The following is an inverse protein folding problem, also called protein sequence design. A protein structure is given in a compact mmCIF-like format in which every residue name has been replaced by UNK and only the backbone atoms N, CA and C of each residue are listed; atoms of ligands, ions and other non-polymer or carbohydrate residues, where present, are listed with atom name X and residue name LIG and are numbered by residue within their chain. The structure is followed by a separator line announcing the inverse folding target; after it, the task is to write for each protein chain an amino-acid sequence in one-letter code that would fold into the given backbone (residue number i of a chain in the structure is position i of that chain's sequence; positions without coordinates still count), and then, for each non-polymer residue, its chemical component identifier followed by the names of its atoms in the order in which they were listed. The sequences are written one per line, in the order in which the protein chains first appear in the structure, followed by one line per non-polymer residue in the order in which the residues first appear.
data_IF_842017860607
#
_entry.id   IF_842017860607
#
_cell.length_a   1.000
_cell.length_b   1.000
_cell.length_c   1.000
_cell.angle_alpha   90.00
_cell.angle_beta   90.00
_cell.angle_gamma   90.00
#
_symmetry.space_group_name_H-M   'P 1'
#
loop_
_entity.id
_entity.type
_entity.pdbx_description
1 polymer ?
#
# COMPACT_ATOMS: atom_id res chain seq x y z
N UNK A 1 -4.96 16.49 22.12
CA UNK A 1 -4.98 15.62 21.24
C UNK A 1 -3.61 15.96 20.31
N UNK A 2 -3.06 14.79 20.40
CA UNK A 2 -1.77 14.91 20.05
C UNK A 2 -1.26 14.77 18.22
N UNK A 3 -0.37 15.15 17.04
CA UNK A 3 -0.37 14.93 16.14
C UNK A 3 1.29 14.35 15.37
N UNK A 4 1.37 13.70 14.65
CA UNK A 4 2.69 13.24 14.32
C UNK A 4 2.42 12.96 12.49
N UNK A 5 3.53 13.57 11.67
CA UNK A 5 3.69 12.98 10.36
C UNK A 5 4.79 11.90 10.26
N UNK A 6 4.43 10.76 10.61
CA UNK A 6 5.42 10.05 10.31
C UNK A 6 6.60 9.97 8.88
N UNK A 7 7.80 9.99 8.88
CA UNK A 7 8.81 9.86 7.57
C UNK A 7 9.22 8.30 7.57
N UNK A 8 9.86 8.16 6.16
CA UNK A 8 10.74 7.15 5.64
C UNK A 8 11.64 7.07 6.84
N UNK A 9 12.15 7.82 7.28
CA UNK A 9 13.89 7.75 8.09
C UNK A 9 13.18 7.44 10.03
N UNK A 10 12.01 7.81 9.79
CA UNK A 10 11.23 7.10 11.19
C UNK A 10 11.18 5.62 11.17
N UNK A 11 10.77 5.27 9.81
CA UNK A 11 10.69 3.41 9.73
C UNK A 11 11.78 3.00 9.82
N UNK A 12 12.98 3.38 9.25
CA UNK A 12 14.25 3.26 9.28
C UNK A 12 14.25 3.07 10.69
N UNK A 13 14.83 3.90 11.28
CA UNK A 13 15.28 4.28 12.57
C UNK A 13 14.19 2.88 13.62
N UNK A 14 12.96 3.03 13.36
CA UNK A 14 12.39 2.14 14.42
C UNK A 14 12.61 0.86 13.57
N UNK A 15 12.67 0.19 12.52
CA UNK A 15 13.38 -0.89 11.78
C UNK A 15 14.68 -1.37 12.54
N UNK A 16 15.57 -0.25 12.97
CA UNK A 16 16.95 -0.52 13.25
C UNK A 16 16.88 -0.82 14.76
N UNK A 17 15.55 -0.65 15.26
CA UNK A 17 15.32 -0.96 16.56
C UNK A 17 14.89 -2.34 16.90
N UNK A 18 13.53 -2.46 16.08
CA UNK A 18 13.44 -3.31 16.23
C UNK A 18 13.45 -4.90 15.58
N UNK A 19 14.25 -4.55 14.84
CA UNK A 19 14.70 -5.34 13.59
C UNK A 19 13.65 -6.12 12.42
N UNK A 20 12.55 -5.57 12.68
CA UNK A 20 11.63 -5.46 11.48
C UNK A 20 12.25 -4.45 10.31
N UNK A 21 12.42 -5.24 9.56
CA UNK A 21 12.75 -4.86 7.76
C UNK A 21 11.86 -5.53 6.90
N UNK A 22 10.70 -5.41 7.48
CA UNK A 22 9.45 -5.98 6.20
C UNK A 22 9.70 -4.96 5.14
N UNK A 23 9.44 -5.53 3.48
CA UNK A 23 9.61 -4.30 2.61
C UNK A 23 8.31 -3.65 2.80
N UNK A 24 6.72 -4.14 3.30
CA UNK A 24 6.04 -2.97 3.37
C UNK A 24 6.34 -1.78 4.47
N UNK A 25 7.28 -1.58 5.12
CA UNK A 25 7.38 -0.42 5.62
C UNK A 25 8.85 -0.26 5.71
N UNK A 26 9.48 -0.75 4.27
CA UNK A 26 11.21 -0.25 4.08
C UNK A 26 11.22 0.26 2.54
N UNK A 27 10.09 -0.48 1.75
CA UNK A 27 10.71 0.01 0.24
C UNK A 27 9.26 0.87 -0.53
N UNK A 28 9.15 1.87 -0.72
CA UNK A 28 8.30 2.64 -0.66
C UNK A 28 7.87 1.85 -2.20
N UNK A 29 8.60 1.64 -3.52
CA UNK A 29 8.23 1.34 -4.93
C UNK A 29 7.45 -0.10 -4.81
N UNK A 30 7.84 -1.05 -3.83
CA UNK A 30 7.42 -2.24 -3.82
C UNK A 30 6.16 -2.05 -2.76
N UNK A 31 5.89 -1.05 -1.74
CA UNK A 31 4.99 -0.87 -0.91
C UNK A 31 3.37 -0.44 -1.96
N UNK A 32 4.07 0.54 -3.17
CA UNK A 32 3.17 0.79 -4.17
C UNK A 32 2.15 -0.53 -4.62
N UNK A 33 2.46 -1.47 -4.62
CA UNK A 33 1.98 -2.57 -5.42
C UNK A 33 1.63 -3.33 -4.37
N UNK A 34 1.26 -3.18 -2.83
CA UNK A 34 0.74 -4.12 -1.59
C UNK A 34 -0.30 -3.69 -1.22
N UNK A 35 -1.13 -4.24 -1.03
CA UNK A 35 -2.42 -4.11 -0.16
C UNK A 35 -2.95 -2.32 0.04
N UNK A 36 -1.90 -1.57 0.55
CA UNK A 36 -1.90 -0.53 0.75
C UNK A 36 -1.71 0.76 0.24
N UNK A 37 -1.17 0.48 -0.95
CA UNK A 37 -0.77 1.47 -2.24
C UNK A 37 0.21 2.03 -2.17
N UNK A 38 0.81 1.77 -0.50
CA UNK A 38 2.57 2.93 -0.13
C UNK A 38 2.66 2.68 1.21
N UNK A 39 4.01 3.09 1.55
CA UNK A 39 4.96 2.68 2.28
C UNK A 39 3.91 2.81 4.04
N UNK A 40 3.84 2.09 4.80
CA UNK A 40 3.42 2.40 5.72
C UNK A 40 4.22 2.18 7.22
N UNK A 41 3.51 3.22 7.94
CA UNK A 41 4.00 2.98 9.30
C UNK A 41 3.99 1.58 10.15
N UNK A 42 5.18 1.12 10.97
CA UNK A 42 4.65 -0.11 11.51
C UNK A 42 3.87 0.01 13.03
N UNK A 43 2.91 -1.15 13.15
CA UNK A 43 2.00 -1.04 13.55
C UNK A 43 2.15 -0.45 15.16
N UNK A 44 3.43 -1.27 15.78
CA UNK A 44 4.09 -0.85 17.01
C UNK A 44 5.04 0.17 17.04
N UNK A 45 5.37 0.59 16.16
CA UNK A 45 5.91 2.27 16.31
C UNK A 45 5.00 2.94 16.70
N UNK A 46 3.97 2.97 16.10
CA UNK A 46 2.37 4.04 16.41
C UNK A 46 2.32 3.66 17.52
N UNK A 47 2.27 2.73 18.02
CA UNK A 47 1.79 2.26 19.41
C UNK A 47 2.56 2.45 20.54
N UNK A 48 3.93 2.35 20.66
CA UNK A 48 5.29 2.70 21.02
C UNK A 48 5.23 4.29 21.41
N UNK A 49 5.30 5.03 20.27
CA UNK A 49 5.17 6.58 19.89
C UNK A 49 3.92 7.33 21.02
N UNK A 50 2.79 6.82 20.88
CA UNK A 50 1.68 6.98 21.26
C UNK A 50 2.03 6.95 23.03
N UNK A 51 2.47 5.73 23.26
CA UNK A 51 1.99 4.88 24.98
C UNK A 51 3.62 6.17 25.36
N UNK A 52 4.91 6.43 25.07
CA UNK A 52 5.69 6.94 25.76
C UNK A 52 5.42 8.52 25.66
N UNK A 53 4.30 9.15 24.88
CA UNK A 53 3.62 10.87 24.78
C UNK A 53 3.46 10.29 26.35
N UNK A 54 1.99 9.45 26.10
CA UNK A 54 1.06 9.45 27.46
C UNK A 54 1.85 9.27 28.94
N UNK A 55 3.24 8.43 28.73
CA UNK A 55 3.84 8.40 29.82
C UNK A 55 4.78 9.62 30.31
N UNK A 56 4.82 11.07 29.52
CA UNK A 56 5.77 11.94 30.11
C UNK A 56 5.50 12.59 31.11
N UNK A 57 4.30 12.24 31.77
CA UNK A 57 4.39 13.19 33.14
C UNK A 57 4.29 12.27 34.03
N UNK A 58 4.75 10.89 34.03
CA UNK A 58 5.31 10.04 35.01
C UNK A 58 6.34 10.09 35.24
N UNK A 59 6.82 9.96 36.63
CA UNK A 59 8.14 10.16 37.20
C UNK A 59 8.88 8.60 38.02
N UNK A 60 7.56 8.24 37.96
CA UNK A 60 7.56 6.75 39.05
C UNK A 60 7.82 5.52 38.08
N UNK A 61 8.71 4.41 38.10
CA UNK A 61 8.86 3.04 37.31
C UNK A 61 7.41 2.49 37.57
N UNK A 62 6.96 1.72 36.57
CA UNK A 62 5.87 1.23 36.08
C UNK A 62 6.19 0.11 35.58
N UNK A 63 5.12 -0.42 35.41
CA UNK A 63 5.38 -2.27 34.43
C UNK A 63 4.03 -2.14 33.85
N UNK A 64 4.43 -3.02 32.67
CA UNK A 64 3.05 -2.99 31.63
C UNK A 64 2.34 -4.79 32.24
N UNK A 65 0.78 -4.32 32.66
CA UNK A 65 0.35 -5.51 33.11
C UNK A 65 -0.17 -6.00 32.01
N UNK A 66 -1.36 -5.43 31.48
CA UNK A 66 -1.99 -5.26 30.07
C UNK A 66 -1.68 -4.35 28.94
N UNK A 67 -1.30 -5.18 27.70
CA UNK A 67 -1.21 -4.51 26.55
C UNK A 67 -2.04 -5.43 25.35
N UNK A 68 -3.20 -4.62 24.89
CA UNK A 68 -4.16 -4.93 24.00
C UNK A 68 -4.03 -4.19 22.99
N UNK A 69 -3.54 -4.60 21.81
CA UNK A 69 -3.81 -3.62 20.54
C UNK A 69 -4.97 -4.24 18.85
N UNK A 70 -5.43 -3.48 18.86
CA UNK A 70 -6.40 -3.87 17.61
C UNK A 70 -5.66 -2.52 16.40
N UNK A 71 -5.02 -3.10 15.30
CA UNK A 71 -4.57 -2.22 14.55
C UNK A 71 -5.22 -2.40 13.06
N UNK A 72 -6.24 -1.59 13.10
CA UNK A 72 -7.73 -1.57 12.02
C UNK A 72 -7.40 -1.03 10.72
N UNK A 73 -6.64 -0.19 10.17
CA UNK A 73 -6.01 0.56 9.28
C UNK A 73 -4.70 0.87 8.87
N UNK A 74 -3.55 0.91 8.30
CA UNK A 74 -2.39 1.52 7.92
C UNK A 74 -1.87 2.77 7.72
N UNK A 75 -1.43 3.25 8.75
CA UNK A 75 -0.81 4.85 8.82
C UNK A 75 -0.10 4.82 7.59
N UNK A 76 -0.20 5.35 6.03
CA UNK A 76 0.89 5.78 5.52
C UNK A 76 1.96 7.03 6.29
N UNK A 77 3.08 6.72 5.65
CA UNK A 77 4.11 7.34 5.69
C UNK A 77 3.87 9.08 5.31
N UNK A 78 4.28 9.97 5.57
CA UNK A 78 3.73 11.39 5.19
C UNK A 78 2.18 11.79 5.91
N UNK A 79 1.65 10.81 6.08
CA UNK A 79 -0.22 11.17 6.55
C UNK A 79 0.11 11.66 7.97
N UNK A 80 -0.34 12.37 8.42
CA UNK A 80 -1.23 12.94 9.68
C UNK A 80 -1.52 11.69 10.70
N UNK A 81 -1.02 11.54 11.49
CA UNK A 81 -1.59 10.64 12.76
C UNK A 81 -2.24 11.16 13.89
N UNK A 82 -3.09 11.50 14.24
CA UNK A 82 -3.66 12.09 15.51
C UNK A 82 -3.90 10.80 16.38
N UNK A 83 -3.46 11.25 17.80
CA UNK A 83 -4.12 10.41 19.38
C UNK A 83 -4.77 10.75 19.72
N UNK A 84 -5.71 10.38 20.26
CA UNK A 84 -6.42 10.80 21.98
C UNK A 84 -6.47 9.61 22.60
N UNK A 85 -6.54 9.72 23.62
CA UNK A 85 -6.81 9.43 25.25
C UNK A 85 -7.74 9.24 25.91
N UNK A 86 -7.89 8.21 26.43
CA UNK A 86 -9.30 7.83 27.50
C UNK A 86 -8.80 7.22 28.35
N UNK A 87 -8.40 7.73 29.45
CA UNK A 87 -8.01 7.11 30.87
C UNK A 87 -9.10 7.28 31.76
N UNK A 88 -9.58 5.78 32.27
CA UNK A 88 -10.08 5.15 32.98
C UNK A 88 -9.52 5.60 34.92
N UNK A 89 -7.98 5.47 35.11
CA UNK A 89 -7.33 5.93 35.84
C UNK A 89 -5.86 6.36 35.55
N UNK A 90 -4.85 6.43 36.56
CA UNK A 90 -3.52 6.69 36.38
C UNK A 90 -2.93 5.56 35.57
N UNK A 91 -3.53 4.40 35.56
CA UNK A 91 -2.86 2.91 35.47
C UNK A 91 -3.98 2.14 34.73
N UNK A 92 -4.84 2.59 33.76
CA UNK A 92 -5.89 1.82 32.89
C UNK A 92 -5.91 3.33 31.86
N UNK A 93 -5.79 2.86 30.49
CA UNK A 93 -6.27 4.19 29.92
C UNK A 93 -5.29 3.33 28.23
N UNK A 94 -7.44 3.43 27.74
CA UNK A 94 -7.37 3.77 26.47
C UNK A 94 -6.89 4.48 25.39
N UNK A 95 -5.75 4.65 24.38
CA UNK A 95 -5.41 5.29 22.96
C UNK A 95 -6.18 5.03 21.54
N UNK A 96 -6.72 5.95 21.39
CA UNK A 96 -7.41 5.69 19.94
C UNK A 96 -6.28 6.57 19.13
N UNK A 97 -6.31 6.17 17.64
CA UNK A 97 -5.10 6.65 16.99
C UNK A 97 -5.86 6.58 15.57
N UNK A 98 -5.91 7.55 14.96
CA UNK A 98 -6.45 8.22 13.37
C UNK A 98 -5.45 8.69 12.26
N UNK A 99 -6.03 8.13 11.56
CA UNK A 99 -4.89 8.30 10.17
C UNK A 99 -5.70 9.36 9.01
N UNK A 100 -5.45 10.61 8.99
CA UNK A 100 -6.40 11.49 8.18
C UNK A 100 -7.84 11.34 8.55
N UNK A 101 -8.31 11.38 9.84
CA UNK A 101 -9.33 11.29 10.03
C UNK A 101 -10.07 10.03 9.95
N UNK A 102 -9.07 8.39 9.54
CA UNK A 102 -9.81 7.31 9.73
C UNK A 102 -8.70 6.52 10.87
N UNK A 103 -9.74 5.85 11.72
CA UNK A 103 -9.34 5.19 12.80
C UNK A 103 -8.58 4.19 12.53
N UNK A 104 -7.33 4.11 12.85
CA UNK A 104 -6.03 3.66 12.30
C UNK A 104 -5.78 2.55 13.42
N UNK A 105 -5.94 2.57 14.71
CA UNK A 105 -5.31 1.63 16.05
C UNK A 105 -6.48 2.07 17.04
N UNK A 106 -6.80 0.67 18.37
CA UNK A 106 -7.16 0.86 19.22
C UNK A 106 -6.17 0.16 20.54
N UNK A 107 -6.16 0.76 21.16
CA UNK A 107 -4.66 0.00 22.13
C UNK A 107 -5.26 0.35 23.68
N UNK A 108 -5.45 -0.89 24.41
CA UNK A 108 -5.88 -0.57 25.83
C UNK A 108 -4.92 -1.37 26.30
N UNK A 109 -4.49 -0.55 27.57
CA UNK A 109 -3.32 -0.69 28.60
C UNK A 109 -3.97 -0.67 29.48
N UNK A 110 -3.06 -1.60 30.84
CA UNK A 110 -2.82 -1.42 32.10
C UNK A 110 -1.11 -1.33 32.73
N UNK A 111 -1.29 -0.66 33.69
CA UNK A 111 0.07 -0.20 34.12
C UNK A 111 -0.16 -0.80 35.56
N UNK A 112 1.35 -1.13 36.09
CA UNK A 112 1.32 -1.26 38.04
C UNK A 112 2.50 -0.81 37.86
N UNK A 113 2.40 -0.10 39.38
CA UNK A 113 3.83 0.35 40.06
C UNK A 113 4.82 -0.57 40.19
N UNK A 114 6.24 -0.33 39.87
CA UNK A 114 7.24 -0.98 39.77
C UNK A 114 8.34 -0.82 40.88
N UNK A 115 9.12 -1.91 40.96
CA UNK A 115 10.19 -1.42 41.60
C UNK A 115 11.72 -0.57 40.75
N UNK A 116 12.72 -0.03 41.30
CA UNK A 116 14.01 -0.02 40.39
C UNK A 116 13.86 -0.81 39.05
N UNK A 117 13.99 -0.25 37.59
CA UNK A 117 14.05 -0.85 36.56
C UNK A 117 15.33 -1.87 36.84
N UNK A 118 15.62 -3.07 36.75
CA UNK A 118 17.21 -3.57 36.61
C UNK A 118 17.79 -4.21 35.87
N UNK A 119 18.91 -3.47 36.06
CA UNK A 119 20.10 -4.03 34.70
C UNK A 119 20.20 -4.71 33.98
N UNK A 120 19.21 -5.24 33.37
CA UNK A 120 19.08 -6.70 32.58
C UNK A 120 20.01 -5.97 31.40
N UNK A 121 20.93 -6.92 31.20
CA UNK A 121 22.02 -6.24 29.52
C UNK A 121 21.04 -7.46 28.54
N UNK A 122 20.53 -6.28 27.66
CA UNK A 122 20.21 -7.31 26.48
C UNK A 122 21.06 -7.27 25.19
N UNK A 123 21.73 -8.10 24.42
CA UNK A 123 22.48 -7.85 23.28
C UNK A 123 21.85 -6.80 22.30
N UNK A 124 22.60 -6.09 21.76
CA UNK A 124 21.47 -5.16 20.06
C UNK A 124 21.43 -5.95 19.48
N UNK A 125 20.46 -5.59 18.64
CA UNK A 125 20.44 -5.95 17.31
C UNK A 125 21.19 -6.09 16.22
N UNK A 126 20.86 -7.47 15.36
CA UNK A 126 21.70 -7.47 14.75
C UNK A 126 22.50 -6.32 13.61
N UNK A 127 24.10 -6.41 13.29
CA UNK A 127 24.46 -5.12 13.13
C UNK A 127 23.69 -5.26 11.03
N UNK A 128 23.13 -6.76 10.55
CA UNK A 128 22.72 -6.33 9.49
C UNK A 128 21.45 -7.40 9.34
N UNK A 129 20.40 -6.63 8.79
CA UNK A 129 19.04 -6.95 8.40
C UNK A 129 19.00 -8.24 8.28
N UNK A 130 18.54 -9.31 8.57
CA UNK A 130 18.26 -11.05 8.11
C UNK A 130 16.97 -10.34 7.29
N UNK A 131 17.23 -11.73 6.31
CA UNK A 131 16.27 -11.76 4.85
C UNK A 131 14.90 -11.68 5.87
N UNK A 132 14.08 -11.14 5.45
CA UNK A 132 12.12 -11.39 5.69
C UNK A 132 12.07 -12.87 5.18
N UNK A 133 11.28 -13.93 5.75
CA UNK A 133 11.14 -14.60 5.33
C UNK A 133 10.13 -15.01 4.72
N UNK A 134 10.03 -15.92 3.41
CA UNK A 134 8.69 -16.09 2.83
C UNK A 134 7.98 -17.65 3.01
N UNK A 135 7.25 -17.62 3.51
CA UNK A 135 6.75 -19.08 3.87
C UNK A 135 5.01 -19.42 2.92
N UNK A 136 4.57 -20.25 2.25
CA UNK A 136 3.54 -21.19 2.11
C UNK A 136 2.66 -21.09 3.27
N UNK A 137 1.57 -21.07 2.78
CA UNK A 137 0.05 -21.04 3.90
C UNK A 137 0.70 -22.21 5.00
N UNK A 138 0.84 -23.70 4.53
CA UNK A 138 0.90 -24.86 5.02
C UNK A 138 1.90 -24.96 5.49
N UNK A 139 3.19 -24.27 5.44
CA UNK A 139 4.64 -23.68 6.52
C UNK A 139 4.12 -22.97 7.79
N UNK A 140 3.26 -21.68 7.26
CA UNK A 140 2.80 -20.98 8.28
C UNK A 140 2.20 -21.52 9.34
N UNK A 141 0.89 -22.21 8.79
CA UNK A 141 -0.02 -23.30 9.55
C UNK A 141 0.91 -23.74 10.49
N UNK A 142 2.06 -24.86 10.67
CA UNK A 142 2.56 -25.64 11.16
C UNK A 142 3.90 -24.74 12.10
N UNK A 143 3.95 -23.37 11.82
CA UNK A 143 5.50 -22.51 12.50
C UNK A 143 5.05 -22.61 14.24
N UNK A 144 6.63 -22.89 14.09
CA UNK A 144 6.64 -22.53 15.85
C UNK A 144 8.07 -22.44 16.37
N UNK A 145 8.75 -21.61 17.08
CA UNK A 145 10.28 -21.56 17.32
C UNK A 145 9.85 -20.49 18.43
N UNK A 146 11.43 -20.12 18.52
CA UNK A 146 11.96 -18.73 19.25
C UNK A 146 12.28 -17.68 18.38
N UNK A 147 12.45 -16.65 19.24
CA UNK A 147 12.99 -15.26 18.95
C UNK A 147 14.20 -14.52 19.89
N UNK A 148 15.20 -14.60 20.20
CA UNK A 148 15.96 -14.03 20.62
C UNK A 148 15.54 -12.50 20.97
N UNK A 149 15.67 -12.43 22.22
CA UNK A 149 15.13 -10.90 22.61
C UNK A 149 16.38 -9.78 22.57
N UNK A 150 16.13 -8.48 21.70
CA UNK A 150 17.74 -7.62 21.61
C UNK A 150 16.78 -6.23 22.49
N UNK A 151 17.75 -5.52 22.83
CA UNK A 151 17.23 -4.34 22.76
C UNK A 151 18.39 -3.14 23.34
N UNK A 152 18.62 -2.09 22.20
CA UNK A 152 19.58 -1.20 22.14
C UNK A 152 18.60 -0.28 22.98
N UNK A 153 19.34 0.42 24.21
CA UNK A 153 18.71 1.28 24.96
C UNK A 153 18.64 2.37 24.56
N UNK A 154 20.30 3.07 24.37
CA UNK A 154 20.44 3.96 23.55
C UNK A 154 19.27 4.34 22.27
N UNK A 155 19.13 3.72 21.13
CA UNK A 155 18.53 4.03 19.77
C UNK A 155 16.97 4.21 20.91
N UNK A 156 17.02 3.05 21.41
CA UNK A 156 15.44 3.30 22.29
C UNK A 156 15.25 4.73 22.92
N UNK A 157 16.15 4.86 23.86
CA UNK A 157 15.86 6.22 24.40
C UNK A 157 15.51 7.58 23.43
N UNK A 158 16.53 7.69 22.17
CA UNK A 158 15.96 9.11 21.25
C UNK A 158 14.44 8.65 20.30
N UNK A 159 14.25 7.28 20.17
CA UNK A 159 12.80 7.53 19.65
C UNK A 159 11.73 6.98 20.72
N UNK A 160 12.13 6.71 22.06
CA UNK A 160 11.38 7.06 23.18
C UNK A 160 11.62 6.89 24.43
N UNK A 161 12.16 8.24 24.42
CA UNK A 161 12.55 8.62 26.25
C UNK A 161 12.00 7.91 27.23
N UNK A 162 10.60 8.07 27.53
CA UNK A 162 9.53 8.03 28.52
C UNK A 162 9.41 6.68 28.73
N UNK A 163 9.06 6.44 27.57
CA UNK A 163 9.38 4.46 27.81
C UNK A 163 10.66 4.02 28.59
N UNK A 164 11.75 4.04 28.26
CA UNK A 164 13.11 3.49 28.16
C UNK A 164 13.01 3.90 29.93
N UNK A 165 12.70 5.45 30.24
CA UNK A 165 12.98 5.82 31.66
C UNK A 165 12.12 5.08 32.76
N UNK A 166 10.66 4.75 32.03
CA UNK A 166 9.58 3.91 33.36
C UNK A 166 9.93 2.70 33.26
N UNK A 167 9.49 2.35 31.90
CA UNK A 167 8.95 0.59 32.08
C UNK A 167 10.34 -0.42 32.11
N UNK A 168 10.46 -1.75 32.52
CA UNK A 168 11.19 -2.73 32.04
C UNK A 168 12.04 -2.92 31.15
N UNK A 169 12.97 -2.82 30.87
CA UNK A 169 14.00 -3.19 29.38
C UNK A 169 13.05 -4.32 28.74
N UNK A 170 13.19 -5.88 29.60
CA UNK A 170 12.54 -6.81 29.04
C UNK A 170 11.15 -6.59 28.34
N UNK A 171 10.22 -5.82 28.82
CA UNK A 171 9.21 -5.86 28.37
C UNK A 171 8.58 -4.82 27.50
N UNK A 172 10.06 -3.92 26.57
CA UNK A 172 10.04 -3.74 25.68
C UNK A 172 10.93 -4.44 24.91
N UNK A 173 11.88 -4.70 24.85
CA UNK A 173 12.72 -5.95 24.55
C UNK A 173 11.26 -6.83 23.38
N UNK A 174 10.58 -7.75 24.36
CA UNK A 174 9.34 -8.28 23.92
C UNK A 174 8.41 -7.83 23.30
N UNK A 175 8.01 -6.66 23.26
CA UNK A 175 7.21 -5.61 22.38
C UNK A 175 7.73 -5.75 20.98
N UNK A 176 9.29 -5.18 20.93
CA UNK A 176 9.62 -5.32 19.97
C UNK A 176 9.87 -6.29 19.17
N UNK A 177 10.13 -7.97 19.91
CA UNK A 177 10.09 -9.20 19.19
C UNK A 177 9.10 -9.24 18.31
N UNK A 178 7.77 -8.56 18.81
CA UNK A 178 6.45 -9.04 18.44
C UNK A 178 6.83 -8.72 16.88
N UNK A 179 6.87 -7.31 16.46
CA UNK A 179 6.60 -6.60 15.07
C UNK A 179 8.11 -7.56 14.44
N UNK A 180 9.44 -8.05 14.89
CA UNK A 180 10.00 -8.76 14.30
C UNK A 180 9.57 -10.19 13.79
N UNK A 181 8.81 -11.11 14.83
CA UNK A 181 8.03 -11.95 14.51
C UNK A 181 7.15 -12.04 13.39
N UNK A 182 5.98 -11.26 13.19
CA UNK A 182 5.42 -10.96 12.47
C UNK A 182 5.62 -10.63 10.98
N UNK A 183 6.28 -9.46 10.93
CA UNK A 183 7.14 -8.79 10.08
C UNK A 183 8.25 -9.57 9.25
N UNK A 184 8.88 -10.36 9.91
CA UNK A 184 10.47 -10.92 9.71
C UNK A 184 10.32 -12.94 9.78
N UNK A 185 9.72 -13.15 10.48
CA UNK A 185 10.03 -14.93 10.80
C UNK A 185 8.78 -15.50 10.43
N UNK A 186 7.30 -15.28 11.04
CA UNK A 186 6.18 -15.26 10.42
C UNK A 186 5.37 -14.92 10.85
N UNK A 187 3.90 -14.54 9.84
CA UNK A 187 4.22 -14.99 8.62
C UNK A 187 5.46 -14.38 7.75
N UNK A 188 6.02 -13.26 7.83
CA UNK A 188 7.22 -12.82 7.40
C UNK A 188 6.68 -12.07 6.32
N UNK A 189 7.32 -11.97 4.79
CA UNK A 189 6.99 -11.23 4.09
C UNK A 189 5.95 -10.98 3.73
N UNK A 190 5.47 -12.13 3.39
CA UNK A 190 3.72 -11.22 3.01
C UNK A 190 2.64 -11.17 4.10
N UNK A 191 2.94 -10.63 5.17
CA UNK A 191 2.34 -10.58 6.52
C UNK A 191 2.08 -8.91 6.86
N UNK A 192 0.72 -9.06 7.41
CA UNK A 192 0.29 -7.79 8.01
C UNK A 192 -0.09 -7.66 9.38
N UNK A 193 0.33 -6.91 10.44
CA UNK A 193 0.34 -7.15 11.67
C UNK A 193 -0.62 -6.19 12.24
N UNK A 194 -1.74 -7.15 12.71
CA UNK A 194 -3.28 -6.68 12.53
C UNK A 194 -3.63 -6.76 14.64
N UNK A 195 -2.80 -7.12 15.11
CA UNK A 195 -3.29 -6.72 16.58
C UNK A 195 -2.36 -8.08 17.64
N UNK A 196 -2.41 -7.10 19.24
CA UNK A 196 -1.81 -8.23 20.38
C UNK A 196 -2.74 -8.32 21.52
N UNK A 197 -2.36 -9.14 21.96
CA UNK A 197 -3.21 -9.18 23.17
C UNK A 197 -2.18 -9.91 24.20
N UNK A 198 -1.41 -9.13 25.38
CA UNK A 198 -0.28 -9.64 26.34
C UNK A 198 -0.85 -9.34 27.51
N UNK A 199 -0.21 -10.31 28.01
CA UNK A 199 -0.46 -9.95 29.63
C UNK A 199 1.21 -10.45 30.41
N UNK A 200 1.46 -9.52 31.15
CA UNK A 200 2.67 -9.63 31.80
C UNK A 200 2.62 -9.69 33.38
N UNK A 201 3.64 -10.59 33.26
CA UNK A 201 3.47 -11.20 35.36
C UNK A 201 5.22 -10.65 35.90
N UNK A 202 5.34 -10.89 36.90
CA UNK A 202 7.07 -10.79 37.66
C UNK A 202 7.85 -12.00 37.51
N UNK A 203 7.27 -12.87 37.08
CA UNK A 203 8.51 -14.14 36.44
C UNK A 203 9.13 -13.91 35.65
N UNK A 204 10.36 -13.36 35.47
CA UNK A 204 11.33 -13.43 34.68
C UNK A 204 12.48 -14.18 34.24
N UNK A 205 12.04 -15.32 34.86
CA UNK A 205 12.84 -16.26 34.74
C UNK A 205 12.84 -16.80 33.37
N UNK A 206 14.15 -17.18 33.08
CA UNK A 206 14.58 -18.31 31.65
C UNK A 206 15.04 -17.40 30.63
N UNK A 207 15.47 -17.84 29.47
CA UNK A 207 16.14 -17.09 28.34
C UNK A 207 15.33 -16.62 27.63
N UNK A 208 16.40 -15.25 27.56
CA UNK A 208 15.96 -13.83 26.92
C UNK A 208 15.43 -14.15 25.45
N UNK A 209 14.50 -15.17 25.40
CA UNK A 209 14.09 -15.67 24.04
C UNK A 209 12.11 -15.44 23.90
N UNK A 210 11.17 -15.37 23.05
CA UNK A 210 10.00 -14.94 22.98
C UNK A 210 10.04 -16.43 22.31
N UNK A 211 9.06 -17.38 22.77
CA UNK A 211 8.96 -18.43 22.27
C UNK A 211 7.31 -18.06 21.16
N UNK A 212 6.88 -18.93 20.09
CA UNK A 212 6.19 -18.46 19.54
C UNK A 212 5.44 -19.97 19.01
N UNK A 213 3.91 -19.89 19.13
CA UNK A 213 3.42 -20.94 18.10
C UNK A 213 2.23 -20.66 17.58
N UNK A 214 2.02 -21.28 16.16
CA UNK A 214 1.08 -20.93 15.43
C UNK A 214 -0.40 -21.46 15.89
N UNK A 215 -1.40 -21.29 15.92
CA UNK A 215 -2.65 -22.22 16.33
C UNK A 215 -3.76 -21.75 15.54
N UNK A 216 -3.96 -21.22 14.83
CA UNK A 216 -4.85 -20.77 13.61
C UNK A 216 -4.23 -20.53 12.61
N UNK A 217 -4.44 -20.78 11.48
CA UNK A 217 -3.76 -20.70 10.08
C UNK A 217 -5.33 -20.35 8.97
N UNK A 218 -6.21 -19.67 8.83
CA UNK A 218 -7.37 -19.67 8.06
C UNK A 218 -6.93 -18.97 6.66
N UNK A 219 -6.63 -19.68 5.52
CA UNK A 219 -6.50 -19.14 4.40
C UNK A 219 -7.14 -18.46 3.55
N UNK A 220 -8.92 -18.59 4.12
CA UNK A 220 -10.00 -17.94 2.91
C UNK A 220 -10.46 -17.00 3.89
N UNK A 221 -9.85 -16.21 5.10
CA UNK A 221 -9.99 -15.05 5.87
C UNK A 221 -8.73 -14.06 5.91
N UNK A 222 -7.69 -14.91 5.35
CA UNK A 222 -5.89 -14.76 5.15
C UNK A 222 -5.66 -14.89 7.05
N UNK A 223 -5.96 -15.47 7.98
CA UNK A 223 -5.76 -15.13 9.27
C UNK A 223 -4.98 -15.88 9.57
N UNK A 224 -3.70 -15.68 10.57
CA UNK A 224 -3.28 -16.35 11.55
C UNK A 224 -3.07 -15.42 12.95
N UNK A 225 -3.19 -16.40 13.32
CA UNK A 225 -3.36 -16.46 15.14
C UNK A 225 -2.20 -17.02 15.77
N UNK A 226 -1.31 -16.58 16.48
CA UNK A 226 -0.01 -17.29 17.19
C UNK A 226 0.05 -16.76 18.82
N UNK A 227 0.44 -17.85 19.43
CA UNK A 227 0.48 -17.65 20.84
C UNK A 227 2.21 -17.16 21.14
N UNK A 228 2.32 -16.77 22.14
CA UNK A 228 3.33 -16.22 22.55
C UNK A 228 4.68 -16.66 23.88
N UNK A 229 4.84 -16.54 24.06
CA UNK A 229 5.63 -16.75 25.50
C UNK A 229 7.05 -16.53 25.79
N UNK A 230 6.85 -15.40 26.85
CA UNK A 230 8.35 -16.01 27.29
C UNK A 230 8.94 -15.21 28.71
N UNK A 231 9.60 -14.85 29.12
CA UNK A 231 10.46 -14.45 30.61
C UNK A 231 9.49 -13.12 30.39
N UNK A 232 8.27 -13.64 32.29
CA UNK A 232 7.51 -12.85 31.95
C UNK A 232 6.24 -12.00 31.35
N UNK A 233 6.29 -12.28 30.04
CA UNK A 233 5.56 -11.74 29.18
C UNK A 233 4.65 -13.71 28.51
N UNK A 234 3.43 -13.26 28.29
CA UNK A 234 2.80 -14.87 27.24
C UNK A 234 1.27 -13.60 26.60
N UNK A 235 1.06 -13.92 25.63
CA UNK A 235 -0.19 -13.73 25.12
C UNK A 235 -0.36 -13.92 23.53
N UNK A 236 -1.11 -13.60 22.93
CA UNK A 236 -1.81 -13.38 21.58
C UNK A 236 -1.25 -12.77 20.38
N UNK A 237 -0.66 -12.88 19.01
CA UNK A 237 -0.71 -12.03 18.45
C UNK A 237 -1.71 -12.55 16.99
N UNK A 238 -2.32 -11.62 16.21
CA UNK A 238 -3.03 -11.58 15.24
C UNK A 238 -2.34 -11.13 14.02
N UNK A 239 -1.91 -11.41 13.02
CA UNK A 239 -1.52 -11.46 12.13
C UNK A 239 -2.44 -11.50 10.98
N UNK A 240 -2.57 -10.84 9.30
CA UNK A 240 -2.84 -11.67 8.36
C UNK A 240 -1.87 -11.78 6.91
N UNK A 241 -2.11 -12.23 6.65
CA UNK A 241 -1.28 -13.24 5.25
C UNK A 241 -2.05 -12.33 4.30
N UNK A 242 -0.97 -11.34 3.84
CA UNK A 242 -1.22 -10.36 2.88
C UNK A 242 -1.60 -10.93 1.40
N UNK A 243 -2.20 -10.99 -0.11
CA UNK A 243 -2.17 -11.43 -1.25
C UNK A 243 -0.65 -10.74 -2.09
N UNK A 244 0.08 -11.81 -2.52
CA UNK A 244 0.80 -11.27 -3.77
C UNK A 244 0.35 -10.27 -4.57
N UNK A 245 1.00 -9.45 -5.08
CA UNK A 245 0.92 -8.50 -6.35
C UNK A 245 0.42 -9.60 -7.29
N UNK A 246 -0.74 -8.95 -8.09
CA UNK A 246 -1.28 -9.27 -9.08
C UNK A 246 -0.85 -9.20 -10.45
N UNK A 247 0.27 -10.45 -11.19
CA UNK A 247 0.98 -10.70 -12.09
C UNK A 247 0.42 -10.69 -13.77
N UNK A 248 0.26 -9.49 -14.38
CA UNK A 248 -0.60 -9.40 -15.88
C UNK A 248 -0.05 -11.11 -16.32
N UNK A 249 -1.10 -11.02 -17.71
CA UNK A 249 -0.32 -11.79 -18.44
C UNK A 249 0.91 -11.63 -19.33
N UNK A 250 1.91 -12.59 -19.32
CA UNK A 250 2.65 -12.11 -20.68
C UNK A 250 2.28 -11.52 -21.98
N UNK A 251 3.18 -11.09 -22.78
CA UNK A 251 3.19 -10.29 -23.84
C UNK A 251 2.66 -11.80 -24.42
N UNK A 252 3.18 -12.66 -24.54
CA UNK A 252 2.48 -13.62 -25.87
C UNK A 252 1.09 -14.05 -25.34
N UNK A 253 0.72 -14.45 -24.20
CA UNK A 253 -0.25 -14.56 -23.90
C UNK A 253 -1.44 -13.83 -24.18
N UNK A 254 -1.35 -12.39 -23.95
CA UNK A 254 -2.22 -11.12 -23.89
C UNK A 254 -2.50 -11.40 -26.00
N UNK A 255 -1.65 -11.60 -26.50
CA UNK A 255 -1.61 -11.34 -27.82
C UNK A 255 -2.30 -13.22 -28.81
N UNK A 256 -2.72 -14.09 -27.90
CA UNK A 256 -3.85 -14.68 -28.08
C UNK A 256 -4.97 -14.50 -28.32
N UNK A 257 -5.60 -13.51 -28.13
CA UNK A 257 -6.81 -13.00 -28.42
C UNK A 257 -6.84 -11.68 -29.38
N UNK A 258 -5.64 -11.51 -30.11
CA UNK A 258 -5.31 -10.16 -30.69
C UNK A 258 -4.99 -10.58 -32.22
N UNK A 259 -5.37 -10.01 -33.44
CA UNK A 259 -5.50 -10.87 -34.82
C UNK A 259 -4.06 -9.70 -34.82
N UNK A 260 -3.60 -10.17 -35.89
CA UNK A 260 -1.92 -9.60 -36.61
C UNK A 260 -2.63 -8.35 -37.18
N UNK A 261 -2.06 -7.28 -37.20
CA UNK A 261 -2.74 -5.93 -37.52
C UNK A 261 -3.95 -5.23 -36.95
N UNK A 262 -4.54 -5.80 -35.95
CA UNK A 262 -5.41 -5.17 -35.72
C UNK A 262 -5.44 -3.57 -35.25
N UNK A 263 -4.87 -3.15 -34.81
CA UNK A 263 -3.85 -1.87 -34.43
C UNK A 263 -3.15 -1.05 -34.95
N UNK A 264 -2.89 -1.73 -36.31
CA UNK A 264 -1.57 -1.41 -36.79
C UNK A 264 -1.16 0.33 -37.34
N UNK A 265 -3.00 0.49 -37.34
CA UNK A 265 -3.12 2.17 -38.05
C UNK A 265 -3.18 3.22 -36.85
N UNK A 266 -2.85 3.03 -35.42
CA UNK A 266 -2.43 3.78 -34.89
C UNK A 266 -0.41 3.78 -34.08
N UNK A 267 -0.94 5.09 -33.73
CA UNK A 267 0.42 4.90 -32.31
C UNK A 267 0.03 5.57 -30.93
N UNK A 268 0.09 4.29 -30.00
CA UNK A 268 -0.98 4.49 -28.70
C UNK A 268 -0.09 5.21 -27.84
N UNK A 269 -0.19 6.47 -26.99
CA UNK A 269 0.00 6.94 -25.73
C UNK A 269 -0.70 6.27 -24.31
N UNK A 270 0.14 5.67 -23.98
CA UNK A 270 -0.77 4.77 -22.47
C UNK A 270 0.09 5.78 -21.08
N UNK A 271 -0.63 6.13 -20.85
CA UNK A 271 -0.30 6.85 -19.52
C UNK A 271 -0.99 6.04 -18.67
N UNK A 272 0.32 6.30 -17.86
CA UNK A 272 0.04 4.84 -16.44
C UNK A 272 0.53 3.48 -16.93
N UNK A 273 1.32 2.94 -17.41
CA UNK A 273 1.62 1.86 -18.42
C UNK A 273 2.40 1.17 -17.64
N UNK A 274 2.95 1.29 -16.71
CA UNK A 274 4.02 0.70 -15.63
C UNK A 274 3.53 -0.50 -14.85
N UNK A 275 1.99 -0.87 -15.08
CA UNK A 275 1.18 -1.84 -14.17
C UNK A 275 -0.42 -2.11 -14.63
N UNK A 276 -1.20 -2.87 -14.32
CA UNK A 276 -2.54 -2.99 -14.14
C UNK A 276 -3.07 -2.56 -15.65
N UNK A 277 -4.06 -2.13 -15.71
CA UNK A 277 -4.94 -1.99 -16.62
C UNK A 277 -3.53 -1.57 -17.55
N UNK A 278 -2.78 -0.54 -17.60
CA UNK A 278 -2.35 0.06 -18.43
C UNK A 278 -1.21 -0.71 -19.10
N UNK A 279 -0.96 -1.62 -18.32
CA UNK A 279 0.29 -2.92 -18.80
C UNK A 279 -0.38 -3.54 -19.71
N UNK A 280 -1.96 -4.10 -19.26
CA UNK A 280 -2.61 -4.92 -20.37
C UNK A 280 -2.63 -4.18 -21.77
N UNK A 281 -3.25 -3.13 -21.38
CA UNK A 281 -3.40 -2.31 -23.03
C UNK A 281 -2.27 -2.54 -23.71
N UNK A 282 -0.97 -2.04 -22.92
CA UNK A 282 -0.21 -2.19 -23.66
C UNK A 282 0.29 -3.45 -24.91
N UNK A 283 0.19 -4.10 -23.90
CA UNK A 283 0.44 -5.67 -24.50
C UNK A 283 -0.39 -5.73 -25.91
N UNK A 284 -2.23 -5.76 -25.25
CA UNK A 284 -2.97 -6.11 -26.30
C UNK A 284 -2.45 -5.34 -27.69
N UNK A 285 -2.69 -4.15 -27.58
CA UNK A 285 -1.99 -3.14 -28.83
C UNK A 285 -0.81 -3.13 -29.18
N UNK A 286 -0.01 -3.53 -28.81
CA UNK A 286 1.04 -4.10 -29.24
C UNK A 286 1.68 -5.51 -30.19
N UNK A 287 0.34 -6.23 -29.76
CA UNK A 287 0.45 -7.18 -30.12
C UNK A 287 -0.70 -7.14 -31.73
N UNK A 288 -1.33 -6.41 -31.42
CA UNK A 288 -2.32 -6.29 -32.73
C UNK A 288 -0.96 -4.84 -33.67
N UNK A 289 -0.28 -5.10 -33.50
CA UNK A 289 0.71 -4.07 -33.96
C UNK A 289 0.50 -2.66 -33.84
N UNK A 290 0.27 -1.93 -32.92
CA UNK A 290 0.69 -0.94 -32.87
C UNK A 290 1.71 -0.44 -32.26
N UNK A 291 2.35 0.96 -32.49
CA UNK A 291 3.36 1.31 -31.67
C UNK A 291 3.39 1.77 -30.44
N UNK A 292 3.48 1.57 -29.66
CA UNK A 292 2.80 1.50 -27.94
C UNK A 292 4.62 2.64 -27.55
N UNK A 293 4.00 3.75 -26.74
CA UNK A 293 4.69 4.44 -26.01
C UNK A 293 4.03 4.45 -24.53
N UNK A 294 4.44 3.71 -23.65
CA UNK A 294 3.96 3.52 -22.10
C UNK A 294 4.90 4.55 -21.54
N UNK A 295 3.67 5.39 -20.43
CA UNK A 295 4.31 6.11 -19.53
C UNK A 295 4.54 5.86 -17.97
N UNK A 296 5.06 6.28 -16.73
CA UNK A 296 5.08 6.01 -15.90
C UNK A 296 5.84 7.32 -14.80
N UNK A 297 5.01 7.26 -13.79
CA UNK A 297 5.26 8.58 -12.74
C UNK A 297 6.44 7.91 -11.76
N UNK A 298 5.98 6.24 -10.86
CA UNK A 298 6.98 5.22 -10.47
C UNK A 298 7.42 3.97 -10.65
N UNK A 299 8.35 3.33 -10.49
CA UNK A 299 7.98 1.79 -11.22
C UNK A 299 9.27 2.12 -12.45
N UNK A 300 10.13 2.29 -12.96
CA UNK A 300 10.86 2.48 -14.18
C UNK A 300 11.21 1.72 -14.53
N UNK A 301 11.86 0.70 -13.40
CA UNK A 301 12.03 -1.30 -14.05
C UNK A 301 10.80 -2.04 -14.32
N UNK A 302 9.51 -1.56 -13.72
CA UNK A 302 8.54 -2.08 -14.16
C UNK A 302 7.89 -1.63 -15.64
N UNK A 303 8.35 -0.81 -16.06
CA UNK A 303 7.78 -0.20 -17.13
C UNK A 303 8.56 -0.49 -18.35
N UNK A 304 10.36 -0.83 -18.37
CA UNK A 304 11.10 -1.37 -18.76
C UNK A 304 11.13 -2.78 -18.84
N UNK A 305 10.50 -3.49 -18.06
CA UNK A 305 10.00 -5.13 -18.12
C UNK A 305 9.43 -5.65 -19.08
N UNK A 306 8.28 -4.59 -18.92
CA UNK A 306 7.27 -4.61 -20.02
C UNK A 306 7.33 -4.45 -21.15
N UNK A 307 8.07 -3.26 -21.76
CA UNK A 307 8.66 -2.92 -22.57
C UNK A 307 9.54 -4.12 -23.34
N UNK A 308 10.66 -4.74 -22.47
CA UNK A 308 11.35 -6.10 -23.17
C UNK A 308 10.24 -7.15 -23.12
N UNK A 309 9.29 -7.04 -22.60
CA UNK A 309 8.35 -8.46 -22.77
C UNK A 309 7.80 -8.37 -24.21
N UNK A 310 7.38 -6.85 -24.33
CA UNK A 310 6.79 -6.40 -26.14
C UNK A 310 7.84 -7.10 -26.94
N UNK A 311 9.25 -6.13 -26.87
CA UNK A 311 9.49 -5.89 -28.15
C UNK A 311 10.87 -7.37 -28.25
N UNK A 312 10.96 -8.34 -27.11
CA UNK A 312 11.64 -9.45 -27.26
C UNK A 312 10.45 -10.36 -28.25
N UNK A 313 9.96 -9.67 -28.26
CA UNK A 313 8.74 -10.58 -28.98
C UNK A 313 8.26 -9.26 -30.56
N UNK A 314 9.20 -9.05 -30.70
CA UNK A 314 9.09 -8.35 -32.14
C UNK A 314 8.07 -6.89 -32.32
N UNK A 315 7.54 -7.14 -31.43
CA UNK A 315 6.82 -5.65 -31.43
C UNK A 315 7.22 -3.90 -30.92
N UNK A 316 6.60 -3.13 -31.69
CA UNK A 316 7.23 -2.30 -30.77
C UNK A 316 6.49 -1.08 -29.67
N UNK A 317 7.77 -0.91 -28.95
CA UNK A 317 7.36 -0.81 -27.15
C UNK A 317 8.22 0.60 -27.01
N UNK A 318 7.93 1.42 -26.65
CA UNK A 318 8.69 2.13 -25.39
C UNK A 318 8.35 2.95 -24.17
N UNK A 319 8.97 3.51 -22.98
CA UNK A 319 8.70 4.06 -21.84
C UNK A 319 9.70 5.54 -22.10
N UNK A 320 8.49 5.91 -21.25
CA UNK A 320 8.74 7.26 -20.98
C UNK A 320 8.64 8.08 -19.45
N UNK A 321 9.19 9.05 -18.93
CA UNK A 321 8.95 9.00 -17.08
C UNK A 321 8.07 10.44 -17.41
N UNK A 322 6.53 10.15 -16.83
CA UNK A 322 5.77 10.98 -16.63
C UNK A 322 5.02 10.97 -15.43
N UNK A 323 5.01 12.62 -14.65
CA UNK A 323 3.93 12.70 -13.46
C UNK A 323 2.91 13.60 -14.56
N UNK A 324 1.89 13.07 -14.37
CA UNK A 324 0.59 13.78 -15.17
C UNK A 324 -0.10 14.61 -14.28
N UNK A 325 0.85 15.40 -13.52
CA UNK A 325 0.04 16.60 -12.79
C UNK A 325 0.80 17.52 -13.41
N UNK A 326 2.23 17.29 -14.13
CA UNK A 326 3.29 18.17 -14.67
C UNK A 326 3.42 18.26 -15.79
N UNK A 327 2.92 17.64 -16.54
CA UNK A 327 2.95 16.99 -17.67
C UNK A 327 3.17 17.64 -18.84
N UNK A 328 2.50 18.95 -18.88
CA UNK A 328 2.53 20.06 -19.65
C UNK A 328 3.76 20.26 -20.72
N UNK A 329 4.65 20.33 -20.57
CA UNK A 329 5.91 20.86 -21.15
C UNK A 329 6.61 19.03 -21.94
N UNK A 330 6.64 17.87 -21.01
CA UNK A 330 7.11 16.57 -21.64
C UNK A 330 6.18 16.07 -22.81
N UNK A 331 4.68 16.29 -22.94
CA UNK A 331 3.91 15.16 -23.96
C UNK A 331 4.20 15.50 -25.22
N UNK A 332 4.09 16.62 -25.61
CA UNK A 332 4.36 17.58 -26.95
C UNK A 332 6.34 16.71 -27.44
N UNK A 333 6.87 16.54 -26.86
CA UNK A 333 7.92 16.32 -27.10
C UNK A 333 8.23 14.72 -27.32
N UNK A 334 7.55 14.10 -26.69
CA UNK A 334 7.05 12.47 -26.11
C UNK A 334 6.66 11.99 -27.56
N UNK A 335 5.81 12.67 -28.59
CA UNK A 335 4.81 12.29 -29.79
C UNK A 335 5.20 13.36 -30.76
N UNK A 336 6.29 14.15 -30.44
CA UNK A 336 7.30 14.01 -31.84
C UNK A 336 7.21 13.56 -32.69
N UNK A 337 6.70 13.84 -33.95
CA UNK A 337 7.29 13.07 -35.12
C UNK A 337 7.02 11.52 -35.44
N UNK A 338 5.12 11.58 -34.77
CA UNK A 338 5.28 10.33 -35.12
C UNK A 338 4.27 10.81 -36.45
N UNK A 339 4.24 9.42 -37.62
CA UNK A 339 3.53 9.06 -38.56
C UNK A 339 2.34 8.44 -38.78
N UNK A 340 2.01 8.22 -37.55
CA UNK A 340 0.49 7.80 -37.53
C UNK A 340 -0.59 8.31 -36.70
N UNK A 341 -1.85 8.45 -36.70
CA UNK A 341 -2.82 8.73 -36.22
C UNK A 341 -2.58 8.53 -34.08
N UNK A 342 -2.55 9.62 -33.73
CA UNK A 342 -2.09 9.55 -32.22
C UNK A 342 -3.78 8.97 -31.05
N UNK A 343 -3.40 7.45 -30.57
CA UNK A 343 -4.83 7.51 -29.83
C UNK A 343 -4.22 7.26 -28.13
N UNK A 344 -4.34 7.91 -28.01
CA UNK A 344 -4.56 8.31 -25.81
C UNK A 344 -5.17 7.69 -25.26
N UNK A 345 -4.56 6.89 -24.38
CA UNK A 345 -4.89 5.77 -22.97
C UNK A 345 -4.81 6.63 -21.72
N UNK A 346 -5.90 6.42 -20.45
CA UNK A 346 -5.42 7.50 -19.09
C UNK A 346 -6.10 6.43 -18.22
N UNK A 347 -5.07 6.05 -17.76
CA UNK A 347 -4.94 4.70 -17.18
C UNK A 347 -4.10 5.79 -15.41
N UNK A 348 -3.33 6.86 -15.77
CA UNK A 348 -3.27 7.26 -14.66
C UNK A 348 -4.18 7.71 -13.23
N UNK A 349 -3.81 6.85 -12.35
CA UNK A 349 -5.32 6.87 -10.89
C UNK A 349 -4.34 6.39 -9.86
N UNK A 350 -4.25 7.85 -8.77
CA UNK A 350 -3.87 7.31 -7.10
C UNK A 350 -4.64 6.44 -6.43
N UNK A 351 -3.94 5.95 -5.45
CA UNK A 351 -4.54 4.89 -4.86
C UNK A 351 -6.35 4.73 -4.39
N UNK A 352 -7.16 3.65 -5.11
CA UNK A 352 -8.49 4.12 -4.80
C UNK A 352 -9.46 3.79 -3.57
N UNK A 353 -8.64 2.68 -2.76
CA UNK A 353 -9.45 1.80 -1.99
C UNK A 353 -8.33 3.09 -0.36
N UNK A 354 -9.53 2.85 0.52
CA UNK A 354 -9.16 2.99 2.04
C UNK A 354 -9.84 4.83 2.86
N UNK A 355 -10.66 4.85 1.85
CA UNK A 355 -11.66 5.53 2.86
C UNK A 355 -12.68 4.75 4.30
N UNK A 356 -12.98 5.84 4.75
CA UNK A 356 -13.51 5.84 6.10
C UNK A 356 -15.49 5.39 5.36
N UNK A 357 -15.92 4.05 5.98
CA UNK A 357 -17.23 4.07 5.47
C UNK A 357 -18.23 4.90 5.83
N UNK A 358 -19.41 5.30 4.82
CA UNK A 358 -19.82 6.32 5.16
C UNK A 358 -19.56 7.99 5.59
N UNK A 359 -18.20 7.86 5.57
CA UNK A 359 -17.52 9.28 5.28
C UNK A 359 -16.74 9.85 3.83
N UNK A 360 -17.01 11.46 3.97
CA UNK A 360 -16.72 11.89 2.81
C UNK A 360 -15.22 12.70 2.93
N UNK A 361 -14.21 12.33 2.49
CA UNK A 361 -13.05 13.40 2.55
C UNK A 361 -13.00 14.16 1.31
N UNK A 362 -12.66 15.76 1.86
CA UNK A 362 -12.66 16.88 1.01
C UNK A 362 -11.27 16.49 0.53
N UNK A 363 -10.01 16.25 1.21
CA UNK A 363 -9.11 16.23 0.45
C UNK A 363 -8.75 14.71 -0.39
N UNK A 364 -9.56 13.92 -0.20
CA UNK A 364 -9.36 12.63 -0.65
C UNK A 364 -9.92 12.68 -2.16
N UNK A 365 -11.08 13.53 -2.10
CA UNK A 365 -11.41 14.13 -3.50
C UNK A 365 -10.86 15.03 -4.18
N UNK A 366 -10.32 16.40 -3.46
CA UNK A 366 -9.18 16.92 -4.42
C UNK A 366 -8.44 15.92 -4.82
N UNK A 367 -7.90 14.92 -4.42
CA UNK A 367 -6.85 14.19 -4.76
C UNK A 367 -7.32 13.12 -6.03
N UNK A 368 -8.35 12.64 -5.89
CA UNK A 368 -8.51 12.16 -6.99
C UNK A 368 -8.83 13.43 -8.12
N UNK A 369 -9.55 14.20 -8.09
CA UNK A 369 -9.99 15.09 -8.93
C UNK A 369 -8.64 15.98 -9.64
N UNK A 370 -7.64 15.82 -9.18
CA UNK A 370 -6.51 16.35 -9.78
C UNK A 370 -5.94 15.37 -10.61
N UNK A 371 -6.26 14.09 -10.63
CA UNK A 371 -6.04 13.07 -11.34
C UNK A 371 -6.68 12.97 -12.58
N UNK A 372 -8.49 12.54 -12.72
CA UNK A 372 -9.19 12.18 -12.91
C UNK A 372 -9.94 13.59 -13.86
N UNK A 373 -9.71 14.97 -13.77
CA UNK A 373 -10.00 15.90 -14.11
C UNK A 373 -8.97 17.00 -14.43
N UNK A 374 -8.22 17.37 -13.86
CA UNK A 374 -6.73 18.44 -14.00
C UNK A 374 -6.24 17.69 -14.86
N UNK A 375 -5.41 16.35 -14.16
CA UNK A 375 -4.34 15.86 -15.36
C UNK A 375 -5.12 15.75 -16.43
N UNK A 376 -6.06 14.92 -16.33
CA UNK A 376 -6.20 14.85 -17.97
C UNK A 376 -6.75 15.50 -18.69
N UNK A 377 -7.58 16.84 -18.12
CA UNK A 377 -7.53 18.11 -19.13
C UNK A 377 -6.66 18.53 -19.58
N UNK A 378 -5.21 18.62 -18.79
CA UNK A 378 -3.85 18.87 -19.22
C UNK A 378 -3.43 18.72 -20.30
N UNK A 379 -3.41 16.77 -20.00
CA UNK A 379 -2.87 15.75 -21.20
C UNK A 379 -3.26 16.27 -22.17
N UNK A 380 -5.00 16.10 -22.38
CA UNK A 380 -5.65 16.21 -23.98
C UNK A 380 -4.96 18.13 -24.02
N UNK A 381 -5.05 18.84 -23.37
CA UNK A 381 -5.17 20.15 -23.97
C UNK A 381 -3.58 20.07 -24.58
N UNK A 382 -2.38 19.68 -23.74
CA UNK A 382 -0.98 19.38 -24.60
C UNK A 382 -0.88 18.55 -25.79
N UNK A 383 -1.52 17.46 -25.91
CA UNK A 383 -1.90 16.80 -27.07
C UNK A 383 -3.08 17.33 -28.24
N UNK A 384 -3.89 18.39 -27.94
CA UNK A 384 -4.53 19.16 -29.03
C UNK A 384 -4.47 19.69 -29.88
N UNK A 385 -2.77 20.14 -29.99
CA UNK A 385 -2.27 20.37 -31.26
C UNK A 385 -2.65 19.74 -31.95
N UNK A 386 -2.73 20.53 -33.38
CA UNK A 386 -3.43 19.55 -34.30
C UNK A 386 -2.17 19.32 -35.12
N UNK A 387 -0.71 19.52 -34.87
CA UNK A 387 0.64 19.00 -35.03
C UNK A 387 0.92 17.13 -34.84
N UNK A 388 -0.18 17.04 -33.85
CA UNK A 388 0.14 15.73 -32.90
C UNK A 388 -1.20 14.79 -33.03
N UNK A 389 -2.06 15.00 -34.17
CA UNK A 389 -2.88 14.39 -34.67
C UNK A 389 -3.77 12.92 -33.76
N UNK A 390 -4.01 13.78 -32.59
CA UNK A 390 -5.12 13.19 -31.78
C UNK A 390 -6.25 13.47 -32.14
N UNK A 391 -6.46 11.55 -32.29
CA UNK A 391 -7.86 11.15 -32.80
C UNK A 391 -8.81 11.13 -31.64
N UNK A 392 -8.57 9.91 -30.61
CA UNK A 392 -9.04 8.76 -30.59
C UNK A 392 -8.69 8.83 -28.58
N UNK A 393 -9.52 9.02 -27.81
CA UNK A 393 -9.46 8.61 -26.45
C UNK A 393 -10.20 7.92 -25.34
N UNK A 394 -9.29 7.31 -24.53
CA UNK A 394 -9.39 5.91 -24.11
C UNK A 394 -9.51 6.79 -22.63
N UNK A 395 -10.82 6.90 -21.65
CA UNK A 395 -10.69 7.62 -20.53
C UNK A 395 -11.53 6.34 -19.84
N UNK A 396 -11.25 5.43 -18.82
CA UNK A 396 -11.26 4.36 -18.32
C UNK A 396 -12.34 4.71 -16.84
N UNK A 397 -13.50 5.63 -17.10
CA UNK A 397 -14.59 5.30 -15.89
C UNK A 397 -14.68 3.94 -15.26
N UNK A 398 -15.86 3.63 -14.01
CA UNK A 398 -16.13 2.98 -13.18
C UNK A 398 -17.51 2.86 -13.04
N UNK A 399 -17.71 1.52 -12.77
CA UNK A 399 -19.35 1.14 -12.36
C UNK A 399 -19.36 1.46 -10.71
N UNK A 400 -18.20 1.92 -10.32
CA UNK A 400 -18.82 2.67 -9.00
C UNK A 400 -19.64 3.92 -8.79
N UNK A 401 -19.75 4.93 -9.86
CA UNK A 401 -20.40 5.96 -10.40
C UNK A 401 -21.80 5.16 -9.87
N UNK A 402 -22.28 4.33 -10.57
CA UNK A 402 -23.73 3.41 -10.52
C UNK A 402 -23.83 2.68 -8.73
N UNK A 403 -22.69 2.00 -8.47
CA UNK A 403 -23.06 0.99 -7.73
C UNK A 403 -22.50 1.67 -6.29
N UNK A 404 -22.32 2.91 -6.20
CA UNK A 404 -22.00 3.83 -4.82
C UNK A 404 -21.63 3.36 -3.61
N UNK A 405 -20.45 2.37 -3.56
CA UNK A 405 -20.24 1.57 -1.87
C UNK A 405 -19.93 2.95 -0.83
N UNK A 406 -20.20 2.77 -0.24
CA UNK A 406 -20.23 3.30 1.29
C UNK A 406 -18.55 3.84 1.43
N UNK A 407 -17.74 3.05 0.88
CA UNK A 407 -16.08 3.69 1.24
C UNK A 407 -15.81 4.49 -0.60
N UNK A 408 -16.42 4.78 -1.30
CA UNK A 408 -15.90 5.15 -2.67
C UNK A 408 -16.34 6.20 -3.42
N UNK A 409 -17.78 7.54 -2.00
CA UNK A 409 -18.31 8.34 -2.58
C UNK A 409 -16.95 9.45 -3.74
N UNK A 410 -15.99 9.57 -2.92
CA UNK A 410 -15.45 10.33 -3.21
C UNK A 410 -14.66 10.08 -4.52
N UNK A 411 -14.06 8.96 -4.92
CA UNK A 411 -13.84 8.18 -6.26
C UNK A 411 -14.57 8.18 -7.50
N UNK A 412 -16.05 7.65 -7.01
CA UNK A 412 -17.06 7.79 -7.92
C UNK A 412 -17.72 9.41 -8.27
N UNK A 413 -17.87 10.38 -7.34
CA UNK A 413 -17.97 11.66 -7.62
C UNK A 413 -16.84 12.59 -8.67
N UNK A 414 -15.38 12.30 -8.42
CA UNK A 414 -14.17 12.13 -9.18
C UNK A 414 -13.91 12.00 -10.71
N UNK A 415 -14.91 10.32 -11.11
CA UNK A 415 -15.00 9.90 -11.89
C UNK A 415 -15.76 10.36 -12.87
N UNK A 416 -17.30 10.75 -12.17
CA UNK A 416 -18.38 11.20 -12.75
C UNK A 416 -17.91 12.68 -13.37
N UNK A 417 -17.12 13.68 -12.48
CA UNK A 417 -16.70 15.18 -12.83
C UNK A 417 -16.02 14.48 -14.36
N UNK A 418 -14.74 13.57 -14.08
CA UNK A 418 -13.98 13.64 -15.69
C UNK A 418 -15.08 12.72 -16.93
N UNK A 419 -16.23 12.07 -16.52
CA UNK A 419 -17.23 11.40 -17.39
C UNK A 419 -17.60 13.40 -18.03
N UNK A 420 -17.71 14.45 -17.59
CA UNK A 420 -18.79 15.35 -18.22
C UNK A 420 -17.47 15.87 -18.61
N UNK A 421 -16.37 15.99 -18.26
CA UNK A 421 -15.06 16.58 -18.67
C UNK A 421 -14.88 15.89 -20.33
N UNK A 422 -15.20 14.78 -20.21
CA UNK A 422 -15.01 14.61 -21.36
C UNK A 422 -15.79 14.88 -22.48
N UNK A 423 -17.35 15.02 -22.48
CA UNK A 423 -18.17 15.16 -22.81
C UNK A 423 -17.98 16.92 -23.20
N UNK A 424 -17.48 17.63 -22.66
CA UNK A 424 -17.00 19.03 -22.55
C UNK A 424 -15.64 18.63 -23.78
N UNK A 425 -14.95 18.45 -23.70
CA UNK A 425 -13.66 18.27 -24.48
C UNK A 425 -14.17 17.85 -25.72
N UNK A 426 -14.31 16.71 -26.21
CA UNK A 426 -15.38 16.39 -27.34
C UNK A 426 -16.23 17.52 -28.46
N UNK A 427 -17.06 18.08 -27.95
CA UNK A 427 -17.86 19.19 -27.83
C UNK A 427 -17.02 20.74 -28.13
N UNK A 428 -16.08 20.51 -27.72
CA UNK A 428 -14.68 21.98 -27.94
C UNK A 428 -13.83 21.37 -28.52
N UNK A 429 -13.68 20.35 -29.08
CA UNK A 429 -12.25 19.93 -30.10
C UNK A 429 -12.87 18.42 -31.38
N UNK A 430 -14.11 19.68 -32.26
CA UNK A 430 -14.23 19.12 -33.27
C UNK A 430 -12.99 17.94 -33.90
N UNK A 431 -13.47 16.53 -34.66
CA UNK A 431 -12.35 15.69 -34.38
C UNK A 431 -11.68 14.59 -33.39
N UNK A 432 -12.20 14.90 -32.23
CA UNK A 432 -11.51 14.28 -31.51
C UNK A 432 -12.94 13.37 -30.46
N UNK A 433 -12.74 11.85 -30.88
CA UNK A 433 -13.63 11.23 -29.92
C UNK A 433 -13.18 10.48 -28.91
N UNK A 434 -13.87 10.33 -28.06
CA UNK A 434 -13.66 10.06 -26.49
C UNK A 434 -13.91 8.79 -26.17
N UNK A 435 -13.73 7.75 -26.05
CA UNK A 435 -14.41 6.72 -25.20
C UNK A 435 -14.51 6.50 -23.80
N UNK A 436 -15.49 6.43 -23.27
CA UNK A 436 -15.44 6.14 -21.37
C UNK A 436 -16.13 5.30 -20.91
N UNK A 437 -15.70 4.10 -21.22
CA UNK A 437 -16.69 3.17 -20.42
C UNK A 437 -16.86 3.20 -18.64
N UNK A 438 -17.82 2.31 -18.19
CA UNK A 438 -17.70 2.70 -16.81
C UNK A 438 -17.32 0.98 -16.77
N UNK A 439 -15.58 0.90 -16.14
CA UNK A 439 -15.22 -0.55 -16.15
C UNK A 439 -15.69 -1.20 -14.83
N UNK A 440 -16.16 -2.58 -14.71
CA UNK A 440 -16.40 -3.24 -13.58
C UNK A 440 -14.94 -3.31 -12.86
N UNK A 441 -15.13 -4.02 -11.84
CA UNK A 441 -14.20 -4.44 -10.71
C UNK A 441 -12.99 -5.06 -11.71
N UNK A 442 -12.00 -4.81 -12.08
CA UNK A 442 -11.01 -6.20 -12.78
C UNK A 442 -9.88 -6.26 -11.98
N UNK A 443 -9.07 -7.53 -12.32
CA UNK A 443 -7.91 -8.00 -11.59
C UNK A 443 -6.78 -6.91 -11.78
N UNK A 444 -6.19 -6.16 -10.92
CA UNK A 444 -5.35 -5.49 -10.55
C UNK A 444 -4.99 -5.86 -9.28
N UNK A 445 -3.47 -4.96 -9.48
CA UNK A 445 -2.46 -4.89 -7.91
C UNK A 445 -3.75 -3.81 -7.20
N UNK A 446 -4.28 -2.87 -7.97
CA UNK A 446 -5.06 -1.56 -6.85
C UNK A 446 -6.37 -2.71 -6.30
N UNK A 447 -7.10 -4.23 -7.29
CA UNK A 447 -8.37 -4.41 -6.59
C UNK A 447 -7.89 -5.58 -5.68
N UNK A 448 -6.62 -5.90 -5.44
CA UNK A 448 -6.54 -6.96 -4.51
C UNK A 448 -7.23 -6.87 -2.88
N UNK A 449 -7.45 -7.41 -2.44
CA UNK A 449 -8.22 -7.63 -1.22
C UNK A 449 -7.70 -8.56 -0.11
N UNK A 450 -7.52 -8.59 1.00
CA UNK A 450 -7.65 -9.89 1.98
C UNK A 450 -8.71 -10.82 1.78
N UNK A 451 -9.71 -10.30 1.73
CA UNK A 451 -10.95 -11.01 1.72
C UNK A 451 -11.20 -11.29 -0.07
N UNK A 452 -11.42 -12.75 -0.84
CA UNK A 452 -12.10 -12.57 -1.86
C UNK A 452 -13.26 -11.85 -2.65
N UNK A 453 -12.73 -11.13 -3.75
CA UNK A 453 -13.91 -10.20 -4.33
C UNK A 453 -13.51 -10.85 -5.52
N UNK A 454 -15.04 -11.32 -6.66
CA UNK A 454 -14.81 -11.50 -7.67
C UNK A 454 -14.21 -10.15 -8.57
N UNK A 455 -13.21 -10.88 -9.33
CA UNK A 455 -12.90 -9.60 -10.50
C UNK A 455 -13.13 -9.99 -11.82
N UNK A 456 -13.31 -9.14 -13.22
CA UNK A 456 -13.25 -9.96 -14.09
C UNK A 456 -11.95 -9.93 -14.67
N UNK A 457 -11.80 -10.59 -15.52
CA UNK A 457 -10.49 -10.92 -16.84
C UNK A 457 -10.15 -9.36 -17.46
N UNK A 458 -8.79 -8.77 -17.21
CA UNK A 458 -8.75 -7.52 -17.54
C UNK A 458 -8.12 -7.41 -19.44
N UNK A 459 -7.64 -9.07 -19.75
CA UNK A 459 -7.46 -8.87 -21.00
C UNK A 459 -9.25 -9.24 -21.85
N UNK A 460 -10.03 -9.68 -21.15
CA UNK A 460 -11.40 -10.01 -21.95
C UNK A 460 -11.94 -8.75 -22.18
N UNK A 461 -12.06 -7.86 -20.69
CA UNK A 461 -12.80 -6.55 -21.19
C UNK A 461 -12.37 -5.64 -21.59
N UNK A 462 -10.82 -5.34 -21.58
CA UNK A 462 -10.26 -4.25 -22.02
C UNK A 462 -10.14 -4.60 -23.83
N UNK A 463 -9.98 -5.67 -24.14
CA UNK A 463 -9.97 -5.67 -25.94
C UNK A 463 -11.20 -5.75 -26.67
N UNK A 464 -12.39 -6.06 -25.71
CA UNK A 464 -13.83 -5.15 -25.75
C UNK A 464 -13.79 -3.89 -26.20
N UNK A 465 -13.28 -3.05 -25.42
CA UNK A 465 -13.32 -1.37 -25.49
C UNK A 465 -12.27 -0.75 -26.68
N UNK A 466 -11.66 -1.53 -26.11
CA UNK A 466 -10.00 -1.37 -27.25
C UNK A 466 -10.62 -1.62 -29.00
N UNK A 467 -11.09 -2.28 -29.13
CA UNK A 467 -11.95 -2.72 -30.30
C UNK A 467 -13.37 -1.39 -30.99
N UNK A 468 -13.69 -1.55 -29.63
CA UNK A 468 -15.29 -0.77 -29.76
C UNK A 468 -14.62 0.98 -30.36
N UNK A 469 -13.29 1.29 -29.40
CA UNK A 469 -12.72 3.17 -29.46
C UNK A 469 -12.31 2.54 -30.88
N UNK A 470 -11.70 1.82 -31.40
CA UNK A 470 -11.30 1.69 -32.98
C UNK A 470 -12.50 1.78 -33.95
N UNK A 471 -13.79 1.44 -33.82
CA UNK A 471 -14.59 1.46 -34.55
C UNK A 471 -15.61 3.41 -34.30
N UNK A 472 -15.41 3.73 -33.42
CA UNK A 472 -15.75 5.14 -33.15
C UNK A 472 -15.06 6.12 -34.29
#
# INVERSE_FOLDING_TARGET
MIQRVFTSDDQLAFAKLSGDYNPLHMDPFLARRLLFGKQVVHGLHALLWSLDHYLKSYSRPLALKTVKADFKTGIGVGQTASCRYDAADKHNVEIHLEADGTPAAWIQLALTPSGPNRADTFPGPPAEPGLCREHSPDKVAAASGNLRLYFDKENAARLFPNLVRLLPPGQLAALLATTRLVGMECPGLHSIYSGLHLTYDSDVTGAPELNYQVTTCNEPLALVLMEVEGPGIKGRIKAFLRPQPHAQAAFTEAGQYVEAEEFAEQQALIIGGSRGLGEVTAKLLAAGGAEVIITYYRGEKDAQRIVADITSNGAKAKCRPLDVLEASQALPHMVANISKPLYFYYFATPAIFGAAKGQFSSRRFAGFADYYVIGFLRTVQSLADSAFGLQKVFYPSSAAIEELPLDMGEYAAAKMAGEILCDFLQKTNPGLTIHKPRLPRIATDQTVSLLPVENQDPVSVLLMHLRKLRQL
#
